data_IF_436088762467
#
_entry.id   IF_436088762467
#
_cell.length_a   1.000
_cell.length_b   1.000
_cell.length_c   1.000
_cell.angle_alpha   90.00
_cell.angle_beta   90.00
_cell.angle_gamma   90.00
#
_symmetry.space_group_name_H-M   'P 1'
#
loop_
_entity.id
_entity.type
_entity.pdbx_description
1 polymer ?
#
# COMPACT_ATOMS: atom_id res chain seq x y z
N UNK A 1 11.27 -17.49 -0.92
CA UNK A 1 9.84 -17.87 -0.69
C UNK A 1 8.79 -17.33 -0.45
N UNK A 2 9.47 -15.94 -0.24
CA UNK A 2 8.24 -15.02 0.47
C UNK A 2 7.89 -14.55 -1.02
N UNK A 3 8.57 -14.39 -1.61
CA UNK A 3 8.70 -13.40 -3.10
C UNK A 3 7.88 -13.92 -4.14
N UNK A 4 6.83 -15.04 -4.48
CA UNK A 4 5.95 -15.83 -4.55
C UNK A 4 4.36 -15.61 -3.55
N UNK A 5 4.40 -14.48 -2.51
CA UNK A 5 3.30 -14.44 -1.74
C UNK A 5 2.45 -13.67 -2.78
N UNK A 6 1.34 -14.12 -2.61
CA UNK A 6 0.16 -12.76 -3.00
C UNK A 6 0.47 -11.67 -1.85
N UNK A 7 0.47 -10.29 -2.54
CA UNK A 7 0.92 -9.17 -2.28
C UNK A 7 -0.49 -8.45 -1.68
N UNK A 8 -1.59 -8.83 -1.82
CA UNK A 8 -2.99 -8.19 -1.19
C UNK A 8 -4.09 -9.11 -1.85
N UNK A 9 -5.10 -9.45 -1.22
CA UNK A 9 -6.29 -10.61 -1.46
C UNK A 9 -8.21 -9.62 -1.78
N UNK A 10 -8.57 -9.90 -2.62
CA UNK A 10 -10.16 -9.31 -2.42
C UNK A 10 -10.81 -10.58 -2.06
N UNK A 11 -11.68 -9.98 -1.21
CA UNK A 11 -11.98 -11.02 -0.44
C UNK A 11 -13.62 -10.74 -0.93
N UNK A 12 -14.19 -11.38 -1.10
CA UNK A 12 -16.02 -11.12 -1.73
C UNK A 12 -16.43 -9.92 -2.78
N UNK A 13 -15.35 -9.85 -3.27
CA UNK A 13 -15.17 -8.83 -4.14
C UNK A 13 -15.58 -7.18 -3.62
N UNK A 14 -15.41 -7.22 -2.21
CA UNK A 14 -15.68 -5.92 -1.13
C UNK A 14 -14.60 -5.51 -0.57
N UNK A 15 -13.89 -6.74 -0.02
CA UNK A 15 -12.95 -6.06 0.96
C UNK A 15 -11.35 -6.45 0.78
N UNK A 16 -10.65 -5.80 0.40
CA UNK A 16 -9.03 -5.57 0.31
C UNK A 16 -7.90 -5.58 0.97
N UNK A 17 -7.50 -7.07 1.06
CA UNK A 17 -6.63 -7.14 2.23
C UNK A 17 -5.07 -7.20 1.76
N UNK A 18 -4.37 -6.33 2.48
CA UNK A 18 -3.13 -6.37 2.28
C UNK A 18 -2.14 -6.64 3.25
N UNK A 19 -0.93 -6.40 3.35
CA UNK A 19 0.10 -6.91 4.81
C UNK A 19 0.70 -5.94 5.66
N UNK A 20 1.02 -4.47 4.74
CA UNK A 20 1.31 -2.91 5.30
C UNK A 20 -0.63 -2.21 5.44
N UNK A 21 -0.39 -1.34 3.84
CA UNK A 21 -1.57 -0.61 3.45
C UNK A 21 -1.79 0.04 2.60
N UNK A 22 -2.58 0.61 2.05
CA UNK A 22 -2.03 1.29 0.83
C UNK A 22 -1.60 2.66 0.36
N UNK A 23 -1.57 2.58 -1.05
CA UNK A 23 -0.36 3.43 -1.47
C UNK A 23 -1.11 4.64 -2.66
N UNK A 24 -0.42 5.74 -2.89
CA UNK A 24 -0.76 6.94 -3.56
C UNK A 24 -0.35 5.94 -5.17
N UNK A 25 0.32 5.37 -5.28
CA UNK A 25 0.57 4.48 -6.39
C UNK A 25 -0.63 3.11 -6.91
N UNK A 26 -1.64 3.13 -5.56
CA UNK A 26 -2.66 2.04 -6.13
C UNK A 26 -3.59 3.01 -6.90
N UNK A 27 -3.61 2.59 -8.16
CA UNK A 27 -4.39 3.22 -9.04
C UNK A 27 -6.08 2.68 -9.52
N UNK A 28 -5.54 1.37 -9.81
CA UNK A 28 -6.77 -0.07 -9.69
C UNK A 28 -6.10 -1.19 -9.27
N UNK A 29 -7.16 -1.91 -8.85
CA UNK A 29 -6.71 -3.56 -8.59
C UNK A 29 -5.55 -3.71 -9.84
N UNK A 30 -5.80 -3.39 -10.85
CA UNK A 30 -5.08 -4.27 -11.92
C UNK A 30 -3.31 -3.74 -11.66
N UNK A 31 -3.53 -2.51 -11.25
CA UNK A 31 -1.85 -2.38 -10.58
C UNK A 31 -1.00 -3.67 -9.92
N UNK A 32 -2.28 -3.70 -8.96
CA UNK A 32 -1.68 -5.12 -7.92
C UNK A 32 -1.08 -6.67 -8.69
N UNK A 33 -2.05 -6.47 -10.11
CA UNK A 33 -2.38 -7.90 -10.57
C UNK A 33 -0.63 -7.52 -11.83
N UNK A 34 -0.57 -6.70 -12.09
CA UNK A 34 0.56 -6.50 -13.08
C UNK A 34 2.03 -6.54 -12.13
N UNK A 35 1.69 -6.22 -10.93
CA UNK A 35 3.04 -6.56 -10.43
C UNK A 35 3.75 -8.18 -9.99
N UNK A 36 5.34 -8.03 -11.08
CA UNK A 36 5.42 -9.04 -11.65
C UNK A 36 6.23 -9.86 -10.38
N UNK A 37 5.91 -11.43 -10.61
CA UNK A 37 6.22 -12.28 -9.71
C UNK A 37 7.57 -12.98 -9.98
N UNK A 38 8.30 -13.52 -9.45
CA UNK A 38 8.91 -13.35 -8.30
C UNK A 38 9.15 -12.04 -8.06
N UNK A 39 9.39 -11.78 -7.04
CA UNK A 39 9.85 -10.39 -6.51
C UNK A 39 11.36 -10.35 -5.92
N UNK A 40 12.11 -9.85 -6.61
CA UNK A 40 13.27 -9.84 -6.17
C UNK A 40 14.00 -8.80 -5.32
N UNK A 41 13.29 -7.83 -4.64
CA UNK A 41 13.21 -7.11 -3.84
C UNK A 41 12.54 -5.95 -3.39
N UNK A 42 11.92 -5.74 -2.21
CA UNK A 42 11.04 -4.47 -2.11
C UNK A 42 11.59 -3.15 -2.46
N UNK A 43 11.95 -2.34 -3.63
CA UNK A 43 12.12 -1.47 -3.35
C UNK A 43 11.43 -0.01 -3.06
N UNK A 44 11.85 0.65 -2.33
CA UNK A 44 11.28 1.84 -1.95
C UNK A 44 10.82 2.84 -3.02
N UNK A 45 9.61 3.20 -2.84
CA UNK A 45 8.78 3.67 -3.90
C UNK A 45 8.16 3.07 -4.84
N UNK A 46 8.20 0.98 -5.08
CA UNK A 46 6.99 0.48 -5.60
C UNK A 46 6.04 0.75 -4.41
N UNK A 47 4.93 0.36 -5.55
CA UNK A 47 3.74 -0.33 -5.16
C UNK A 47 3.76 -1.71 -4.45
N UNK A 48 4.60 -2.41 -4.63
CA UNK A 48 5.07 -3.32 -3.67
C UNK A 48 5.27 -3.68 -2.49
N UNK A 49 6.44 -2.57 -2.17
CA UNK A 49 6.64 -2.03 -0.58
C UNK A 49 6.12 -1.58 -0.13
N UNK A 50 4.69 -0.32 -0.98
CA UNK A 50 4.02 0.41 0.34
C UNK A 50 2.71 -0.76 0.05
N UNK A 51 2.10 -1.87 -0.22
CA UNK A 51 1.81 -2.59 -0.10
C UNK A 51 2.13 -3.60 1.24
N UNK A 52 3.11 -3.99 1.27
CA UNK A 52 3.64 -4.21 2.65
C UNK A 52 4.58 -3.33 3.64
N UNK A 53 4.61 -2.44 3.27
CA UNK A 53 5.62 -1.35 4.37
C UNK A 53 4.59 0.38 5.01
N UNK A 54 3.04 0.41 4.12
CA UNK A 54 2.49 1.50 4.32
C UNK A 54 1.67 1.14 6.13
N UNK A 55 1.18 1.94 6.42
CA UNK A 55 0.63 1.84 7.90
C UNK A 55 -0.14 3.26 8.09
N UNK A 56 -1.36 2.90 8.72
CA UNK A 56 -2.57 4.47 8.93
C UNK A 56 -1.56 5.39 9.87
N UNK A 57 -1.76 6.30 9.34
CA UNK A 57 -1.43 7.63 10.12
C UNK A 57 -2.02 7.62 11.55
N UNK A 58 -1.04 7.75 12.76
CA UNK A 58 -1.61 7.77 13.83
C UNK A 58 -1.97 9.06 14.26
N UNK A 59 -1.92 10.43 13.55
CA UNK A 59 -2.39 11.71 13.40
C UNK A 59 -3.87 11.84 13.40
N UNK A 60 -4.90 12.17 14.05
CA UNK A 60 -6.04 11.81 13.05
C UNK A 60 -6.35 13.49 12.42
N UNK A 61 -5.03 14.71 12.81
CA UNK A 61 -5.38 16.11 11.98
C UNK A 61 -4.71 15.85 10.58
N UNK A 62 -3.86 14.35 10.09
CA UNK A 62 -2.84 14.29 8.94
C UNK A 62 -4.01 13.56 7.67
N UNK A 63 -4.09 14.11 6.60
CA UNK A 63 -4.17 13.90 5.33
C UNK A 63 -3.35 13.31 4.19
N UNK A 64 -4.01 12.81 3.72
CA UNK A 64 -3.08 12.35 2.25
C UNK A 64 -2.31 11.31 2.65
N UNK A 65 -1.43 11.03 1.81
CA UNK A 65 0.18 10.13 2.16
C UNK A 65 1.34 10.92 2.27
N UNK A 66 1.84 10.35 3.16
CA UNK A 66 3.72 10.67 3.27
C UNK A 66 4.44 9.68 3.40
N UNK A 67 5.61 9.84 3.05
CA UNK A 67 6.72 8.94 3.36
C UNK A 67 6.56 8.23 4.55
N UNK A 68 6.81 7.51 4.57
CA UNK A 68 6.93 6.44 6.15
C UNK A 68 8.46 6.46 6.90
N UNK A 69 8.27 7.70 7.67
CA UNK A 69 9.89 7.76 7.90
C UNK A 69 10.34 7.51 9.38
N UNK A 70 9.02 6.68 10.06
CA UNK A 70 9.11 6.31 10.91
C UNK A 70 9.90 4.91 11.45
N UNK A 71 8.94 4.23 10.02
CA UNK A 71 10.02 2.95 9.66
C UNK A 71 11.03 2.87 9.43
N UNK A 72 11.66 4.07 8.58
CA UNK A 72 12.97 3.94 8.13
C UNK A 72 13.53 5.69 7.84
N UNK A 73 14.46 6.01 8.57
CA UNK A 73 14.46 7.79 9.00
C UNK A 73 15.10 8.13 7.50
N UNK A 74 15.67 7.56 6.97
CA UNK A 74 16.40 8.28 5.88
C UNK A 74 15.96 8.06 4.58
N UNK A 75 15.45 7.60 4.04
CA UNK A 75 14.63 7.24 2.65
C UNK A 75 13.23 7.30 2.90
N UNK A 76 12.88 6.53 4.45
CA UNK A 76 11.40 6.38 4.85
C UNK A 76 10.87 4.66 3.68
N UNK A 77 9.94 3.75 4.08
CA UNK A 77 10.14 2.38 3.72
C UNK A 77 8.17 2.78 3.57
N UNK A 78 7.32 2.17 2.65
CA UNK A 78 6.34 2.57 2.57
C UNK A 78 5.63 3.82 2.95
N UNK A 79 4.21 4.15 2.84
CA UNK A 79 3.67 5.43 3.42
C UNK A 79 2.69 5.53 4.29
N UNK A 80 2.47 6.50 5.25
CA UNK A 80 1.94 6.83 6.25
C UNK A 80 0.43 7.33 5.46
N UNK A 81 -0.72 6.90 5.46
CA UNK A 81 -2.16 7.05 5.27
C UNK A 81 -3.16 8.06 6.22
N UNK A 82 -3.97 8.48 5.82
CA UNK A 82 -4.81 9.35 6.38
C UNK A 82 -6.35 8.55 6.06
N UNK A 83 -7.54 8.62 6.55
CA UNK A 83 -8.78 8.39 6.23
C UNK A 83 -9.32 8.65 5.20
N UNK A 84 -9.28 9.90 5.15
CA UNK A 84 -9.33 10.97 3.70
C UNK A 84 -8.83 9.68 2.32
N UNK A 85 -7.53 9.37 2.62
CA UNK A 85 -6.99 8.55 1.25
C UNK A 85 -7.66 7.06 1.12
N UNK A 86 -8.11 6.46 2.18
CA UNK A 86 -8.70 5.35 2.37
C UNK A 86 -10.50 5.27 1.65
N UNK A 87 -10.38 6.22 2.36
CA UNK A 87 -11.83 6.70 1.63
C UNK A 87 -12.08 6.70 0.19
N UNK A 88 -11.38 7.68 -0.83
CA UNK A 88 -11.05 8.17 -1.90
C UNK A 88 -10.57 7.17 -2.80
N UNK A 89 -9.90 6.37 -2.33
CA UNK A 89 -9.63 4.55 -3.14
C UNK A 89 -10.94 3.22 -2.71
N UNK A 90 -11.58 3.50 -1.65
CA UNK A 90 -12.88 2.54 -1.55
C UNK A 90 -14.10 3.44 -3.04
N UNK A 91 -14.40 4.68 -3.02
CA UNK A 91 -14.75 5.18 -4.18
C UNK A 91 -14.34 4.77 -5.23
N UNK A 92 -12.74 4.68 -6.01
CA UNK A 92 -12.38 4.62 -6.99
C UNK A 92 -12.47 3.27 -7.58
N UNK A 93 -12.75 2.14 -7.06
CA UNK A 93 -12.74 0.65 -6.82
C UNK A 93 -14.23 0.14 -6.97
N UNK A 94 -15.20 1.07 -6.82
CA UNK A 94 -16.62 1.00 -7.15
C UNK A 94 -16.19 0.69 -8.54
#
# INVERSE_FOLDING_TARGET
>A
MFNTIPLAALIGGRILGMHGGISPRLTSLQAIRDIRRPLEDFEVGTLACDLVWSDPDTNPDRCGFRPNLEREPNKGIGQLFGSDTVQKICEKQH
#
